data_IF_358434457151
#
_entry.id   IF_358434457151
#
_cell.length_a   1.000
_cell.length_b   1.000
_cell.length_c   1.000
_cell.angle_alpha   90.00
_cell.angle_beta   90.00
_cell.angle_gamma   90.00
#
_symmetry.space_group_name_H-M   'P 1'
#
loop_
_entity.id
_entity.type
_entity.pdbx_description
1 polymer ?
#
# COMPACT_ATOMS: atom_id res chain seq x y z
N UNK A 1 -19.74 21.63 -22.37
CA UNK A 1 -19.03 22.36 -20.92
C UNK A 1 -20.06 22.28 -19.70
N UNK A 2 -20.33 20.70 -19.16
CA UNK A 2 -21.73 20.47 -18.40
C UNK A 2 -21.00 20.89 -16.70
N UNK A 3 -21.83 22.08 -16.42
CA UNK A 3 -21.15 22.50 -15.12
C UNK A 3 -21.21 21.68 -14.14
N UNK A 4 -20.09 22.00 -12.96
CA UNK A 4 -20.26 21.22 -11.86
C UNK A 4 -21.57 21.17 -10.97
N UNK A 5 -21.94 21.79 -11.17
CA UNK A 5 -23.20 22.05 -10.05
C UNK A 5 -24.48 20.38 -10.70
N UNK A 6 -23.87 20.13 -11.62
CA UNK A 6 -24.78 18.31 -12.34
C UNK A 6 -23.94 17.34 -11.51
N UNK A 7 -23.13 17.45 -10.89
CA UNK A 7 -22.59 16.61 -9.73
C UNK A 7 -22.44 15.74 -8.42
N UNK A 8 -22.97 14.83 -8.04
CA UNK A 8 -23.40 14.45 -6.98
C UNK A 8 -22.38 13.73 -6.50
N UNK A 9 -21.82 13.85 -4.99
CA UNK A 9 -21.21 13.16 -4.13
C UNK A 9 -21.64 11.57 -3.96
N UNK A 10 -20.86 10.63 -4.29
CA UNK A 10 -21.86 9.48 -4.15
C UNK A 10 -20.59 8.51 -2.92
N UNK A 11 -19.75 8.17 -2.92
CA UNK A 11 -18.90 7.81 -1.64
C UNK A 11 -17.85 8.75 -1.20
N UNK A 12 -17.77 8.55 0.23
CA UNK A 12 -16.69 9.70 0.85
C UNK A 12 -16.06 8.28 1.57
N UNK A 13 -14.37 8.05 1.55
CA UNK A 13 -13.08 7.50 2.22
C UNK A 13 -12.65 8.40 2.85
N UNK A 14 -12.98 8.07 4.40
CA UNK A 14 -11.71 8.74 5.39
C UNK A 14 -10.63 7.95 5.52
N UNK A 15 -9.57 8.85 5.14
CA UNK A 15 -7.94 7.91 5.86
C UNK A 15 -7.06 9.04 6.30
N UNK A 16 -6.28 8.24 7.19
CA UNK A 16 -5.41 8.76 7.89
C UNK A 16 -3.82 8.33 7.06
N UNK A 17 -3.24 9.92 6.81
CA UNK A 17 -1.68 9.63 6.02
C UNK A 17 -1.20 9.59 7.28
N UNK A 18 -0.41 8.35 7.61
CA UNK A 18 1.11 8.28 8.29
C UNK A 18 2.61 8.27 7.40
N UNK A 19 3.41 8.94 8.04
CA UNK A 19 4.25 9.38 7.99
C UNK A 19 5.59 8.54 8.80
N UNK A 20 6.70 8.04 8.16
CA UNK A 20 8.00 7.11 8.76
C UNK A 20 9.30 8.14 8.73
N UNK A 21 10.08 8.60 9.09
CA UNK A 21 11.23 8.98 9.24
C UNK A 21 12.40 8.19 10.13
N UNK A 22 12.16 7.53 10.75
CA UNK A 22 12.61 6.31 11.54
C UNK A 22 12.14 5.14 11.93
N UNK A 23 12.30 4.47 11.75
CA UNK A 23 11.73 2.87 11.74
C UNK A 23 11.91 2.59 13.65
N UNK A 24 11.18 2.23 13.97
CA UNK A 24 11.69 1.38 15.53
C UNK A 24 12.06 -0.34 14.93
N UNK A 25 12.88 -0.46 15.98
CA UNK A 25 13.53 -1.79 15.60
C UNK A 25 12.39 -2.40 16.55
N UNK A 26 12.53 -3.63 15.60
CA UNK A 26 11.68 -5.10 16.43
C UNK A 26 11.78 -6.38 15.68
N UNK A 27 11.48 -7.13 16.07
CA UNK A 27 11.46 -8.58 15.62
C UNK A 27 10.65 -8.89 14.33
N UNK A 28 11.08 -9.00 13.16
CA UNK A 28 10.92 -9.51 12.25
C UNK A 28 10.17 -11.10 12.00
N UNK A 29 8.67 -11.13 11.48
CA UNK A 29 8.31 -12.30 10.64
C UNK A 29 9.77 -12.51 10.04
N UNK A 30 9.39 -14.24 9.46
CA UNK A 30 10.54 -14.89 8.55
C UNK A 30 10.08 -14.50 6.92
N UNK A 31 11.21 -14.91 5.92
CA UNK A 31 11.63 -14.61 4.90
C UNK A 31 12.22 -13.19 4.56
N UNK A 32 12.33 -13.24 3.18
CA UNK A 32 13.06 -12.25 2.17
C UNK A 32 12.41 -11.22 1.48
N UNK A 33 12.58 -10.04 1.50
CA UNK A 33 12.38 -9.09 0.60
C UNK A 33 12.62 -9.01 -0.70
N UNK A 34 11.50 -9.56 -1.59
CA UNK A 34 12.46 -9.63 -3.22
C UNK A 34 11.84 -8.49 -3.43
N UNK A 35 12.03 -8.27 -4.87
CA UNK A 35 11.36 -7.28 -5.92
C UNK A 35 10.86 -7.68 -7.09
N UNK A 36 9.51 -7.90 -7.23
CA UNK A 36 8.38 -8.93 -8.26
C UNK A 36 8.89 -9.02 -9.52
N UNK A 37 9.59 -9.90 -10.17
CA UNK A 37 9.63 -10.17 -11.20
C UNK A 37 8.60 -10.24 -12.30
N UNK A 38 8.54 -10.35 -13.55
CA UNK A 38 7.67 -10.22 -14.73
C UNK A 38 6.79 -11.89 -14.53
N UNK A 39 7.27 -12.72 -14.00
CA UNK A 39 7.02 -14.39 -13.74
C UNK A 39 5.73 -14.22 -12.22
N UNK A 40 5.66 -13.08 -11.77
CA UNK A 40 4.68 -12.56 -10.56
C UNK A 40 3.58 -11.88 -10.99
N UNK A 41 3.62 -11.48 -12.17
CA UNK A 41 2.58 -10.41 -12.86
C UNK A 41 1.17 -10.98 -12.41
N UNK A 42 0.97 -12.06 -12.82
CA UNK A 42 -0.62 -13.08 -12.78
C UNK A 42 -0.58 -12.67 -10.88
N UNK A 43 0.32 -13.22 -10.42
CA UNK A 43 -0.05 -13.76 -9.00
C UNK A 43 -0.25 -11.89 -8.13
N UNK A 44 0.70 -10.98 -8.32
CA UNK A 44 0.23 -9.56 -8.07
C UNK A 44 -1.12 -8.95 -8.33
N UNK A 45 -1.23 -9.53 -9.70
CA UNK A 45 -2.49 -8.96 -10.38
C UNK A 45 -4.04 -9.94 -9.35
N UNK A 46 -3.86 -10.95 -9.06
CA UNK A 46 -4.94 -11.28 -8.15
C UNK A 46 -4.94 -10.91 -7.10
N UNK A 47 -3.68 -10.74 -6.13
CA UNK A 47 -3.72 -9.87 -5.05
C UNK A 47 -4.14 -8.59 -4.64
N UNK A 48 -3.78 -7.78 -5.76
CA UNK A 48 -4.35 -6.62 -5.93
C UNK A 48 -5.91 -6.46 -6.22
N UNK A 49 -6.44 -7.39 -7.10
CA UNK A 49 -7.57 -7.41 -6.73
C UNK A 49 -8.45 -7.63 -5.80
N UNK A 50 -8.06 -9.29 -4.93
CA UNK A 50 -8.53 -9.26 -4.32
C UNK A 50 -8.10 -8.22 -2.92
N UNK A 51 -7.28 -7.34 -2.57
CA UNK A 51 -7.48 -6.07 -1.80
C UNK A 51 -8.74 -5.50 -2.17
N UNK A 52 -8.20 -5.25 -3.60
CA UNK A 52 -9.31 -4.17 -4.11
C UNK A 52 -11.37 -4.67 -3.56
N UNK A 53 -11.39 -6.03 -3.11
CA UNK A 53 -12.46 -6.39 -3.03
C UNK A 53 -12.92 -6.50 -1.67
N UNK A 54 -11.79 -6.37 -0.93
CA UNK A 54 -11.85 -6.56 0.76
C UNK A 54 -11.53 -4.86 1.43
N UNK A 55 -11.07 -4.20 0.94
CA UNK A 55 -11.12 -2.82 0.82
C UNK A 55 -12.33 -2.11 0.39
N UNK A 56 -12.96 -2.41 -0.55
CA UNK A 56 -13.88 -1.72 -1.58
C UNK A 56 -14.03 -0.27 -1.82
N UNK A 57 -12.16 -0.27 -2.38
CA UNK A 57 -11.88 1.03 -2.90
C UNK A 57 -11.93 0.78 -4.22
N UNK A 58 -13.14 2.00 -4.94
CA UNK A 58 -13.08 1.98 -6.13
C UNK A 58 -11.89 2.21 -7.12
N UNK A 59 -10.52 2.04 -6.88
CA UNK A 59 -9.19 2.00 -7.83
C UNK A 59 -9.16 0.72 -8.68
N UNK A 60 -9.54 0.76 -9.87
CA UNK A 60 -8.99 -0.40 -10.76
C UNK A 60 -7.77 -0.30 -11.36
N UNK A 61 -6.91 -1.34 -10.68
CA UNK A 61 -5.72 -1.45 -11.38
C UNK A 61 -5.45 -2.49 -12.44
N UNK A 62 -5.45 -2.37 -13.93
CA UNK A 62 -5.51 -3.05 -14.97
C UNK A 62 -3.93 -4.18 -15.05
N UNK A 63 -3.74 -4.83 -15.80
CA UNK A 63 -2.35 -5.57 -16.03
C UNK A 63 -1.54 -4.62 -16.52
N UNK A 64 -1.63 -3.54 -17.11
CA UNK A 64 -1.06 -2.76 -17.76
C UNK A 64 0.17 -1.82 -16.72
N UNK A 65 -0.78 -1.49 -15.96
CA UNK A 65 -0.52 -0.36 -14.61
C UNK A 65 0.27 -1.31 -13.66
N UNK A 66 0.10 -2.73 -13.51
CA UNK A 66 0.91 -3.67 -12.58
C UNK A 66 2.40 -4.37 -13.36
N UNK A 67 2.11 -4.50 -14.63
CA UNK A 67 3.14 -4.57 -15.65
C UNK A 67 4.33 -3.53 -15.82
N UNK A 68 3.61 -2.48 -15.53
CA UNK A 68 4.49 -1.24 -15.03
C UNK A 68 5.63 -0.90 -14.06
N UNK A 69 4.20 -1.54 -13.01
CA UNK A 69 5.13 -1.52 -11.93
C UNK A 69 5.79 -2.26 -11.52
N UNK A 70 6.08 -3.63 -11.63
CA UNK A 70 6.77 -4.65 -11.70
C UNK A 70 8.12 -4.47 -12.41
N UNK A 71 7.85 -3.73 -13.73
CA UNK A 71 9.33 -3.41 -14.45
C UNK A 71 9.63 -2.34 -13.96
N UNK A 72 9.13 -1.51 -13.44
CA UNK A 72 9.99 -0.26 -12.57
C UNK A 72 10.26 -0.53 -11.01
N UNK A 73 10.24 -2.20 -10.37
CA UNK A 73 11.03 -2.72 -9.53
C UNK A 73 10.32 -2.10 -8.07
N UNK A 74 9.29 -0.70 -8.45
CA UNK A 74 8.55 -0.74 -7.32
C UNK A 74 7.18 -2.03 -6.11
N UNK A 75 7.14 -3.06 -6.97
CA UNK A 75 6.69 -3.82 -6.36
C UNK A 75 7.59 -4.91 -5.45
N UNK A 76 7.27 -5.25 -4.29
CA UNK A 76 7.86 -5.89 -3.69
C UNK A 76 7.30 -6.85 -2.61
N UNK A 77 7.90 -8.58 -2.76
CA UNK A 77 6.66 -9.55 -2.66
C UNK A 77 7.87 -9.68 -0.60
N UNK A 78 6.98 -10.21 -0.19
CA UNK A 78 8.00 -10.95 1.01
C UNK A 78 7.98 -12.66 0.38
N UNK A 79 8.78 -13.11 0.30
CA UNK A 79 8.82 -14.67 0.09
C UNK A 79 9.40 -15.50 1.28
N UNK A 80 9.10 -16.72 1.59
CA UNK A 80 9.71 -17.81 2.65
C UNK A 80 9.84 -19.20 1.47
N UNK A 81 9.45 -20.40 1.69
CA UNK A 81 9.08 -20.72 0.51
C UNK A 81 8.76 -20.56 -0.93
N UNK A 82 7.34 -19.69 -0.92
CA UNK A 82 6.76 -19.52 -1.64
C UNK A 82 6.23 -17.27 -1.40
N UNK A 83 5.36 -16.59 -2.64
CA UNK A 83 5.14 -15.21 -2.04
C UNK A 83 4.29 -15.34 -1.02
N UNK A 84 4.32 -14.72 0.29
CA UNK A 84 3.16 -14.55 0.98
C UNK A 84 2.56 -13.46 1.53
N UNK A 85 3.19 -12.33 0.55
CA UNK A 85 2.41 -10.89 0.66
C UNK A 85 3.70 -9.96 -0.26
N UNK A 86 2.04 -8.86 -0.60
CA UNK A 86 2.62 -7.79 -1.21
C UNK A 86 2.93 -6.22 -0.94
N UNK A 87 3.51 -5.87 -1.71
CA UNK A 87 3.50 -4.05 -1.26
C UNK A 87 4.01 -3.69 -2.29
N UNK A 88 3.47 -2.40 -2.74
CA UNK A 88 3.80 -1.22 -4.00
C UNK A 88 4.62 0.29 -3.44
N UNK A 89 5.87 0.48 -3.81
CA UNK A 89 6.17 1.58 -3.43
C UNK A 89 5.97 2.41 -4.62
N UNK A 90 4.99 3.67 -4.42
CA UNK A 90 4.80 4.44 -5.71
C UNK A 90 6.27 5.25 -5.84
N UNK A 91 6.25 6.00 -7.33
CA UNK A 91 7.30 6.76 -7.50
C UNK A 91 7.11 7.81 -6.77
N UNK A 92 7.85 8.26 -5.79
CA UNK A 92 8.01 9.45 -4.89
C UNK A 92 8.77 10.70 -5.69
N UNK A 93 8.88 11.87 -4.43
CA UNK A 93 9.64 12.64 -4.87
C UNK A 93 11.46 12.56 -4.29
N UNK A 94 12.53 13.30 -4.34
CA UNK A 94 13.02 13.34 -3.93
C UNK A 94 12.79 13.25 -2.15
N UNK A 95 11.99 13.56 -1.57
CA UNK A 95 11.84 13.92 0.11
C UNK A 95 10.64 12.50 0.62
N UNK A 96 9.53 12.11 -0.42
CA UNK A 96 8.65 11.39 0.03
C UNK A 96 8.38 10.46 -0.98
N UNK A 97 8.16 9.23 -0.44
CA UNK A 97 7.83 7.82 -1.40
C UNK A 97 6.70 7.33 -0.73
N UNK A 98 5.88 7.13 -1.35
CA UNK A 98 4.69 6.11 -0.78
C UNK A 98 4.90 5.09 -0.72
N UNK A 99 4.05 4.48 0.28
CA UNK A 99 3.73 2.87 0.19
C UNK A 99 2.35 2.63 0.22
N UNK A 100 1.98 1.84 -0.64
CA UNK A 100 0.36 1.43 -0.65
C UNK A 100 0.23 -0.18 -1.13
N UNK A 101 -0.81 -0.59 -1.30
CA UNK A 101 -1.19 -1.54 -1.35
C UNK A 101 -0.60 -2.89 -0.74
N UNK A 102 -0.47 -2.63 0.58
CA UNK A 102 -0.25 -4.20 1.62
C UNK A 102 -0.91 -5.30 1.31
N UNK A 103 -0.58 -6.23 1.06
CA UNK A 103 -1.97 -7.62 1.07
C UNK A 103 -0.93 -8.34 1.93
N UNK A 104 -1.89 -9.51 2.44
CA UNK A 104 -1.67 -10.80 2.87
C UNK A 104 -2.59 -11.47 2.76
N UNK A 105 -2.48 -12.55 2.10
CA UNK A 105 -3.46 -13.27 1.45
C UNK A 105 -4.56 -13.95 2.78
N UNK A 106 -5.46 -13.97 2.99
CA UNK A 106 -6.05 -15.44 4.14
C UNK A 106 -5.08 -15.65 5.24
N UNK A 107 -4.61 -17.35 4.49
CA UNK A 107 -4.16 -18.58 4.51
C UNK A 107 -2.50 -17.42 5.35
N UNK A 108 -1.92 -16.74 4.52
CA UNK A 108 -0.62 -16.16 5.55
C UNK A 108 -0.59 -15.20 6.49
N UNK A 109 -2.03 -14.76 6.58
CA UNK A 109 -2.35 -14.04 8.00
C UNK A 109 -1.98 -14.49 9.24
N UNK A 110 -1.69 -13.65 10.43
CA UNK A 110 -1.25 -13.48 11.74
C UNK A 110 -0.11 -14.06 11.89
N UNK A 111 0.97 -14.29 10.82
CA UNK A 111 2.36 -14.54 10.76
C UNK A 111 3.00 -13.53 10.95
N UNK A 112 2.96 -11.58 10.78
CA UNK A 112 3.26 -10.37 10.93
C UNK A 112 4.03 -10.44 9.51
N UNK A 113 4.01 -11.17 8.52
CA UNK A 113 4.27 -10.63 7.12
C UNK A 113 3.77 -9.19 6.59
N UNK A 114 2.44 -9.00 6.79
CA UNK A 114 2.39 -7.21 6.27
C UNK A 114 3.67 -6.36 6.79
N UNK A 115 3.33 -6.72 8.54
CA UNK A 115 4.13 -6.00 9.18
C UNK A 115 5.88 -5.69 8.99
N UNK A 116 5.94 -6.82 8.50
CA UNK A 116 7.59 -7.03 8.01
C UNK A 116 7.97 -6.66 6.75
N UNK A 117 7.40 -6.75 6.42
CA UNK A 117 7.52 -6.74 4.69
C UNK A 117 7.82 -4.86 4.53
N UNK A 118 6.69 -4.40 5.39
CA UNK A 118 6.09 -2.52 5.13
C UNK A 118 7.26 -2.40 5.96
N UNK A 119 8.17 -2.99 6.94
CA UNK A 119 9.00 -2.44 7.57
C UNK A 119 10.68 -2.52 6.89
N UNK A 120 10.65 -3.72 5.84
CA UNK A 120 11.69 -3.63 5.18
C UNK A 120 11.69 -2.50 3.73
N UNK A 121 10.32 -2.39 3.35
CA UNK A 121 10.14 -1.46 2.37
C UNK A 121 10.71 -0.13 2.96
N UNK A 122 10.18 0.20 3.53
CA UNK A 122 10.07 1.50 4.47
C UNK A 122 11.81 1.98 4.62
N UNK A 123 12.16 0.78 5.20
CA UNK A 123 13.83 0.76 5.34
C UNK A 123 14.25 1.19 4.03
N UNK A 124 14.47 0.24 2.77
CA UNK A 124 14.88 0.48 1.73
C UNK A 124 14.52 1.72 1.28
N UNK A 125 13.74 2.33 1.56
CA UNK A 125 13.18 4.28 1.09
C UNK A 125 14.06 4.86 1.63
N UNK A 126 13.81 4.88 3.19
CA UNK A 126 14.73 5.50 4.14
C UNK A 126 16.60 5.28 3.75
N UNK A 127 16.98 4.25 3.36
CA UNK A 127 17.90 4.45 2.87
C UNK A 127 18.69 4.44 1.86
N UNK A 128 17.57 5.11 1.14
CA UNK A 128 17.64 5.52 -0.29
C UNK A 128 18.67 6.81 -0.54
N UNK A 129 18.06 7.64 0.75
CA UNK A 129 18.10 9.30 0.77
C UNK A 129 16.72 9.61 0.89
N UNK A 130 15.52 9.41 0.79
CA UNK A 130 14.36 9.20 0.82
C UNK A 130 14.11 10.10 2.18
N UNK A 131 13.78 11.19 2.32
CA UNK A 131 13.37 11.87 4.04
C UNK A 131 12.44 11.02 4.85
N UNK A 132 11.07 10.91 4.27
CA UNK A 132 10.15 10.15 4.65
C UNK A 132 9.52 9.01 3.69
N UNK A 133 8.75 7.80 4.57
CA UNK A 133 7.85 7.02 3.67
C UNK A 133 6.23 7.12 4.09
N UNK A 134 6.11 7.30 3.16
CA UNK A 134 4.14 8.21 3.76
C UNK A 134 3.06 6.49 3.40
N UNK A 135 1.76 6.65 3.95
CA UNK A 135 1.04 5.72 3.58
C UNK A 135 -0.17 6.22 3.71
N UNK A 136 -1.46 5.50 3.44
CA UNK A 136 -2.71 6.05 3.49
C UNK A 136 -3.57 4.99 3.88
N UNK A 137 -4.45 4.91 4.97
CA UNK A 137 -5.04 3.78 6.02
C UNK A 137 -6.40 3.97 5.78
N UNK A 138 -7.32 3.53 5.75
CA UNK A 138 -8.32 3.75 6.26
C UNK A 138 -9.15 3.62 7.95
N UNK A 139 -9.60 5.25 8.02
CA UNK A 139 -9.19 5.40 9.83
C UNK A 139 -10.30 4.36 10.78
N UNK A 140 -11.36 3.32 9.70
CA UNK A 140 -11.83 2.56 10.24
C UNK A 140 -11.15 1.04 10.58
N UNK A 141 -9.55 0.73 9.86
CA UNK A 141 -8.70 -0.28 9.54
C UNK A 141 -7.82 -0.08 11.55
N UNK A 142 -8.22 -0.71 12.44
CA UNK A 142 -7.70 -0.88 13.72
C UNK A 142 -6.32 -1.55 13.25
N UNK A 143 -6.59 -2.63 12.49
CA UNK A 143 -5.10 -3.56 12.84
C UNK A 143 -4.36 -2.98 11.38
N UNK A 144 -4.86 -1.79 10.82
CA UNK A 144 -3.43 -1.43 9.72
C UNK A 144 -2.83 -0.61 10.66
N UNK A 145 -3.86 0.25 11.13
CA UNK A 145 -3.16 1.14 12.31
C UNK A 145 -2.30 0.85 13.17
N UNK A 146 -2.70 -0.25 13.84
CA UNK A 146 -1.80 -1.14 14.67
C UNK A 146 -0.26 -1.31 13.79
N UNK A 147 -0.26 -1.47 12.95
CA UNK A 147 0.86 -2.02 12.26
C UNK A 147 1.66 -1.33 11.79
N UNK A 148 1.07 -0.07 11.37
CA UNK A 148 2.20 1.23 11.05
C UNK A 148 2.47 1.41 12.37
N UNK A 149 2.00 1.88 13.32
CA UNK A 149 2.77 2.97 14.65
C UNK A 149 3.67 1.73 15.30
N UNK A 150 3.90 0.16 15.00
CA UNK A 150 4.54 -0.45 15.40
C UNK A 150 5.57 -0.33 14.87
N UNK A 151 5.49 0.12 13.49
CA UNK A 151 6.61 -0.13 12.49
C UNK A 151 7.51 1.42 13.14
N UNK A 152 6.69 2.41 13.51
CA UNK A 152 7.55 3.61 13.71
C UNK A 152 6.55 4.94 12.92
N UNK A 153 5.49 4.54 12.19
CA UNK A 153 4.49 5.77 11.52
C UNK A 153 4.04 6.45 12.20
N UNK A 154 3.51 7.50 12.44
CA UNK A 154 3.48 8.34 13.01
C UNK A 154 1.78 9.25 12.05
N UNK A 155 0.47 9.64 12.70
CA UNK A 155 0.08 9.91 12.16
C UNK A 155 0.11 11.40 11.79
N UNK A 156 0.07 12.08 10.69
CA UNK A 156 0.26 13.20 10.05
C UNK A 156 -0.53 14.10 9.40
N UNK A 157 -1.82 13.49 8.82
CA UNK A 157 -2.79 14.37 8.52
C UNK A 157 -3.79 13.86 8.39
N UNK A 158 -5.43 13.76 8.57
CA UNK A 158 -6.35 13.22 7.22
C UNK A 158 -7.05 13.63 5.82
N UNK A 159 -7.39 12.82 5.55
CA UNK A 159 -7.51 12.95 3.83
C UNK A 159 -8.51 12.30 3.61
N UNK A 160 -9.84 13.14 2.96
CA UNK A 160 -10.66 12.26 2.50
C UNK A 160 -10.92 12.09 0.79
N UNK A 161 -11.19 11.08 0.38
CA UNK A 161 -11.47 11.03 -1.13
C UNK A 161 -12.94 11.21 -1.32
N UNK A 162 -13.64 11.85 -2.37
CA UNK A 162 -14.67 12.12 -2.61
C UNK A 162 -15.10 11.97 -4.37
N UNK A 163 -16.16 10.54 -4.40
CA UNK A 163 -16.04 10.56 -6.03
C UNK A 163 -17.54 10.81 -6.06
N UNK A 164 -17.50 11.57 -7.63
CA UNK A 164 -18.49 12.35 -8.29
C UNK A 164 -18.70 11.32 -9.25
N UNK A 165 -20.08 11.06 -9.36
CA UNK A 165 -20.73 10.89 -10.78
C UNK A 165 -22.00 11.80 -10.94
N UNK A 166 -22.14 11.88 -12.68
CA UNK A 166 -23.08 12.83 -13.13
C UNK A 166 -24.70 12.45 -12.58
N UNK A 167 -25.60 13.92 -12.33
CA UNK A 167 -26.65 13.02 -11.58
C UNK A 167 -27.21 12.44 -12.83
N UNK A 168 -28.11 11.26 -12.61
CA UNK A 168 -29.30 11.12 -13.29
C UNK A 168 -30.90 11.87 -13.74
#
# INVERSE_FOLDING_TARGET
MGSLEQMQSRNQYEFVIYQCTTLTQLKWAEGTLEQATTEYIELVQEWCESFRIETQIAILQNVDQITRQVEQGIVYLRATDCPVSTVVSSRGTENIVAISAVYTPPEYRNNGYATAQTAAVTQKILNSGTKRAVLYTDLDNPTSNSIYQQIGYKPFSDSTVWLFSPAL
#
